data_IF_770163911649
#
_entry.id   IF_770163911649
#
_cell.length_a   1.000
_cell.length_b   1.000
_cell.length_c   1.000
_cell.angle_alpha   90.00
_cell.angle_beta   90.00
_cell.angle_gamma   90.00
#
_symmetry.space_group_name_H-M   'P 1'
#
loop_
_entity.id
_entity.type
_entity.pdbx_description
1 polymer ?
#
# COMPACT_ATOMS: atom_id res chain seq x y z
N UNK A 1 -22.12 21.03 -33.83
CA UNK A 1 -23.04 19.96 -34.48
C UNK A 1 -22.00 19.13 -35.55
N UNK A 2 -22.30 17.85 -35.57
CA UNK A 2 -21.43 17.02 -36.64
C UNK A 2 -22.65 17.50 -37.88
N UNK A 3 -21.81 17.61 -38.42
CA UNK A 3 -22.08 18.59 -40.33
C UNK A 3 -22.45 17.53 -41.19
N UNK A 4 -20.93 16.39 -41.36
CA UNK A 4 -20.83 15.15 -42.43
C UNK A 4 -20.37 14.12 -41.32
N UNK A 5 -20.58 13.36 -41.69
CA UNK A 5 -19.87 12.04 -41.61
C UNK A 5 -19.72 11.12 -42.97
N UNK A 6 -18.25 10.87 -43.61
CA UNK A 6 -18.22 9.92 -44.54
C UNK A 6 -17.00 8.89 -44.37
N UNK A 7 -17.43 7.72 -45.10
CA UNK A 7 -16.37 6.53 -44.14
C UNK A 7 -16.59 6.05 -45.36
N UNK A 8 -15.21 5.66 -45.92
CA UNK A 8 -14.47 4.94 -46.97
C UNK A 8 -13.25 4.08 -46.84
N UNK A 9 -13.49 2.84 -47.49
CA UNK A 9 -12.62 1.75 -47.61
C UNK A 9 -11.48 2.15 -48.04
N UNK A 10 -9.96 2.65 -47.51
CA UNK A 10 -8.51 2.84 -47.66
C UNK A 10 -7.95 1.45 -48.29
N UNK A 11 -8.15 0.29 -47.71
CA UNK A 11 -7.69 -1.07 -48.38
C UNK A 11 -8.28 -2.05 -47.23
N UNK A 12 -8.32 -3.77 -48.14
CA UNK A 12 -9.29 -4.56 -47.56
C UNK A 12 -9.63 -4.60 -46.11
N UNK A 13 -8.69 -4.12 -45.11
CA UNK A 13 -8.65 -3.86 -43.69
C UNK A 13 -9.08 -2.76 -42.54
N UNK A 14 -8.94 -1.66 -43.81
CA UNK A 14 -8.88 -0.23 -42.81
C UNK A 14 -10.23 0.53 -43.63
N UNK A 15 -10.65 1.14 -42.69
CA UNK A 15 -11.52 1.78 -43.01
C UNK A 15 -11.16 3.83 -42.62
N UNK A 16 -11.27 4.57 -42.89
CA UNK A 16 -11.17 5.82 -42.86
C UNK A 16 -12.28 6.49 -42.37
N UNK A 17 -12.69 7.01 -41.33
CA UNK A 17 -13.70 7.69 -41.16
C UNK A 17 -13.42 9.14 -41.01
N UNK A 18 -14.12 10.01 -41.55
CA UNK A 18 -13.95 11.72 -41.79
C UNK A 18 -15.23 12.33 -41.26
N UNK A 19 -14.91 12.58 -39.87
CA UNK A 19 -16.21 13.68 -39.38
C UNK A 19 -15.59 15.00 -39.43
N UNK A 20 -16.54 15.46 -40.10
CA UNK A 20 -16.97 17.23 -40.46
C UNK A 20 -17.60 17.68 -39.21
N UNK A 21 -16.94 18.59 -38.00
CA UNK A 21 -17.85 19.16 -36.90
C UNK A 21 -17.78 20.32 -36.96
N UNK A 22 -18.90 21.22 -36.75
CA UNK A 22 -19.00 22.71 -36.31
C UNK A 22 -19.15 22.80 -34.89
N UNK A 23 -17.93 23.25 -34.20
CA UNK A 23 -17.93 23.25 -33.04
C UNK A 23 -18.83 24.68 -32.07
N UNK A 24 -19.62 25.33 -32.80
CA UNK A 24 -19.95 26.23 -32.24
C UNK A 24 -19.17 27.92 -32.29
N UNK A 25 -19.88 28.83 -31.30
CA UNK A 25 -19.39 29.76 -31.27
C UNK A 25 -18.38 29.15 -29.47
N UNK A 26 -16.75 30.14 -29.38
CA UNK A 26 -16.53 29.66 -27.96
C UNK A 26 -17.30 30.62 -26.93
N UNK A 27 -17.47 30.29 -25.84
CA UNK A 27 -18.46 30.36 -24.58
C UNK A 27 -17.52 30.68 -23.83
N UNK A 28 -17.33 31.82 -22.85
CA UNK A 28 -16.31 32.73 -21.54
C UNK A 28 -17.15 32.25 -20.02
N UNK A 29 -17.02 32.20 -19.03
CA UNK A 29 -17.23 32.44 -18.03
C UNK A 29 -17.30 34.06 -17.79
N UNK A 30 -18.42 34.35 -17.47
CA UNK A 30 -18.69 35.73 -16.74
C UNK A 30 -19.04 36.01 -15.77
N UNK A 31 -19.69 35.26 -14.97
CA UNK A 31 -20.32 35.74 -13.40
C UNK A 31 -19.87 34.42 -12.53
N UNK A 32 -19.56 34.30 -11.66
CA UNK A 32 -20.24 32.97 -10.76
C UNK A 32 -20.71 33.85 -9.77
N UNK A 33 -21.98 33.63 -9.15
CA UNK A 33 -22.92 33.72 -8.47
C UNK A 33 -23.41 32.44 -7.06
N UNK A 34 -23.44 32.39 -6.01
CA UNK A 34 -23.76 31.58 -5.38
C UNK A 34 -24.76 32.24 -4.65
N UNK A 35 -25.82 31.45 -4.29
CA UNK A 35 -26.97 31.28 -3.36
C UNK A 35 -27.40 30.29 -2.13
N UNK A 36 -27.78 30.63 -1.37
CA UNK A 36 -28.27 29.49 -0.46
C UNK A 36 -27.32 29.37 0.55
N UNK A 37 -25.84 29.48 0.49
CA UNK A 37 -24.54 29.18 1.47
C UNK A 37 -24.42 30.15 2.34
N UNK A 38 -25.35 29.64 3.25
CA UNK A 38 -25.23 30.26 5.43
C UNK A 38 -23.97 30.00 5.53
N UNK A 39 -23.63 28.15 5.29
CA UNK A 39 -22.24 28.05 6.39
C UNK A 39 -20.96 28.71 5.50
N UNK A 40 -20.68 28.63 4.31
CA UNK A 40 -19.22 29.31 3.96
C UNK A 40 -19.94 30.43 3.14
N UNK A 41 -18.81 31.19 3.07
CA UNK A 41 -18.72 32.51 2.25
C UNK A 41 -18.43 31.97 0.92
N UNK A 42 -18.99 33.45 -0.59
CA UNK A 42 -18.77 33.39 -1.72
C UNK A 42 -17.14 32.91 -2.05
N UNK A 43 -16.83 34.05 -1.36
CA UNK A 43 -14.93 33.66 -1.10
C UNK A 43 -14.11 32.41 -1.10
N UNK A 44 -14.82 31.92 0.02
CA UNK A 44 -14.36 30.57 0.08
C UNK A 44 -14.67 29.22 -1.30
N UNK A 45 -15.76 29.51 -1.76
CA UNK A 45 -16.38 28.58 -2.61
C UNK A 45 -15.62 28.93 -3.52
N UNK A 46 -15.52 30.47 -4.00
CA UNK A 46 -14.67 31.10 -5.49
C UNK A 46 -13.60 30.32 -5.60
N UNK A 47 -12.95 30.14 -4.28
CA UNK A 47 -11.49 29.45 -4.46
C UNK A 47 -11.16 27.94 -4.27
N UNK A 48 -12.07 27.27 -3.99
CA UNK A 48 -12.31 25.81 -4.43
C UNK A 48 -12.58 26.32 -5.90
N UNK A 49 -13.57 26.54 -6.34
CA UNK A 49 -14.48 26.76 -8.05
C UNK A 49 -13.20 27.02 -8.96
N UNK A 50 -11.88 27.97 -8.65
CA UNK A 50 -10.51 28.33 -9.14
C UNK A 50 -11.48 27.97 -10.90
N UNK A 51 -12.62 28.93 -11.23
CA UNK A 51 -12.90 29.64 -12.52
C UNK A 51 -12.87 30.97 -12.69
N UNK A 52 -12.05 31.54 -13.32
CA UNK A 52 -11.57 33.05 -13.56
C UNK A 52 -12.72 33.19 -14.58
N UNK A 53 -13.49 34.91 -14.25
CA UNK A 53 -14.04 35.63 -15.51
C UNK A 53 -12.76 35.49 -16.18
N UNK A 54 -13.44 35.35 -17.96
CA UNK A 54 -13.11 35.47 -18.77
C UNK A 54 -12.22 33.73 -19.19
N UNK A 55 -12.20 32.85 -18.39
CA UNK A 55 -11.68 31.38 -18.78
C UNK A 55 -12.85 30.88 -19.43
N UNK A 56 -11.93 30.06 -20.88
CA UNK A 56 -12.71 29.54 -21.54
C UNK A 56 -14.46 28.18 -21.03
N UNK A 57 -15.58 28.25 -21.13
CA UNK A 57 -16.62 27.70 -20.92
C UNK A 57 -16.12 26.29 -20.79
N UNK A 58 -16.16 24.96 -19.15
CA UNK A 58 -15.89 23.75 -20.03
C UNK A 58 -17.03 22.94 -18.62
N UNK A 59 -17.99 22.74 -19.07
CA UNK A 59 -19.23 22.13 -18.33
C UNK A 59 -18.41 21.18 -17.47
N UNK A 60 -17.37 20.01 -18.04
CA UNK A 60 -16.74 19.38 -17.35
C UNK A 60 -16.13 19.44 -16.23
N UNK A 61 -15.26 21.07 -15.97
CA UNK A 61 -14.34 21.16 -15.13
C UNK A 61 -15.55 21.94 -14.35
N UNK A 62 -16.83 22.87 -14.77
CA UNK A 62 -17.72 23.09 -13.66
C UNK A 62 -18.34 22.19 -13.16
N UNK A 63 -18.62 20.89 -13.71
CA UNK A 63 -18.75 19.87 -13.08
C UNK A 63 -18.20 19.40 -12.07
N UNK A 64 -16.66 18.91 -12.18
CA UNK A 64 -15.94 18.19 -11.10
C UNK A 64 -15.52 19.41 -10.09
N UNK A 65 -15.75 21.03 -9.94
CA UNK A 65 -15.55 21.53 -9.12
C UNK A 65 -17.30 21.74 -8.29
N UNK A 66 -17.86 21.44 -8.87
CA UNK A 66 -19.70 21.18 -7.97
C UNK A 66 -18.98 20.08 -7.19
N UNK A 67 -19.22 19.08 -8.11
CA UNK A 67 -19.74 17.85 -7.66
C UNK A 67 -18.30 16.89 -7.71
N UNK A 68 -18.51 15.99 -6.20
CA UNK A 68 -17.75 14.78 -6.07
C UNK A 68 -16.65 14.35 -6.65
N UNK A 69 -15.67 15.01 -6.66
CA UNK A 69 -14.48 15.17 -7.36
C UNK A 69 -13.41 13.77 -6.65
N UNK A 70 -12.70 13.05 -6.76
CA UNK A 70 -12.08 11.94 -6.29
C UNK A 70 -11.19 12.16 -5.37
N UNK A 71 -10.41 13.71 -5.73
CA UNK A 71 -10.08 14.15 -4.98
C UNK A 71 -10.12 15.15 -3.62
N UNK A 72 -11.47 15.15 -3.82
CA UNK A 72 -12.21 15.51 -2.34
C UNK A 72 -12.08 17.21 -2.46
N UNK A 73 -11.59 17.58 -3.83
CA UNK A 73 -11.58 19.06 -3.85
C UNK A 73 -12.74 19.73 -4.74
N UNK A 74 -13.78 19.62 -4.03
CA UNK A 74 -14.87 20.34 -4.39
C UNK A 74 -16.07 20.94 -3.89
N UNK A 75 -17.02 21.33 -4.31
CA UNK A 75 -17.98 22.15 -3.43
C UNK A 75 -18.57 21.32 -2.43
N UNK A 76 -18.77 20.41 -3.19
CA UNK A 76 -20.20 18.93 -2.53
C UNK A 76 -19.07 18.60 -1.66
N UNK A 77 -17.67 17.98 -1.34
CA UNK A 77 -16.88 17.61 -0.83
C UNK A 77 -16.67 18.57 0.90
N UNK A 78 -16.59 19.79 0.41
CA UNK A 78 -16.62 20.56 1.57
C UNK A 78 -17.11 20.74 2.46
N UNK A 79 -18.70 20.54 2.21
CA UNK A 79 -20.15 20.26 2.99
C UNK A 79 -19.96 19.47 3.74
N UNK A 80 -19.77 18.33 2.44
CA UNK A 80 -19.84 16.22 2.99
C UNK A 80 -19.41 15.97 4.17
N UNK A 81 -17.78 17.05 4.39
CA UNK A 81 -16.92 16.60 5.33
C UNK A 81 -17.35 17.30 6.69
N UNK A 82 -17.80 18.55 6.56
CA UNK A 82 -18.79 18.94 7.87
C UNK A 82 -20.32 18.38 7.81
N UNK A 83 -20.36 17.08 7.30
CA UNK A 83 -21.92 16.66 7.74
C UNK A 83 -23.13 16.82 6.67
N UNK A 84 -22.65 17.67 5.75
CA UNK A 84 -24.18 17.92 5.05
C UNK A 84 -24.19 17.03 3.59
N UNK A 85 -24.64 15.37 4.52
CA UNK A 85 -24.96 14.62 3.31
C UNK A 85 -25.93 14.69 2.20
N UNK A 86 -27.01 15.97 2.56
CA UNK A 86 -28.01 16.08 1.49
C UNK A 86 -27.81 17.22 0.68
N UNK A 87 -26.42 17.71 0.45
CA UNK A 87 -26.09 18.56 0.04
C UNK A 87 -26.24 19.06 -1.30
N UNK A 88 -26.95 19.78 -2.03
CA UNK A 88 -27.27 20.11 -3.73
C UNK A 88 -26.94 21.20 -3.79
N UNK A 89 -25.58 21.29 -4.87
CA UNK A 89 -25.54 22.59 -5.93
C UNK A 89 -26.42 22.55 -6.99
N UNK A 90 -26.70 23.43 -7.47
CA UNK A 90 -27.98 23.39 -8.39
C UNK A 90 -27.22 24.71 -9.41
N UNK A 91 -26.28 24.19 -10.59
CA UNK A 91 -25.80 25.22 -11.06
C UNK A 91 -26.92 25.60 -12.59
N UNK A 92 -27.36 26.82 -12.60
CA UNK A 92 -28.27 27.23 -13.50
C UNK A 92 -27.11 28.34 -14.58
N UNK A 93 -27.02 27.89 -15.91
CA UNK A 93 -26.44 28.13 -16.76
C UNK A 93 -27.13 30.07 -17.22
N UNK A 94 -26.90 30.66 -17.22
CA UNK A 94 -27.69 32.02 -18.46
C UNK A 94 -26.51 32.73 -19.05
N UNK A 95 -27.15 32.16 -20.48
CA UNK A 95 -26.75 32.81 -21.61
C UNK A 95 -26.84 34.19 -21.79
N UNK A 96 -25.71 34.83 -21.71
CA UNK A 96 -25.51 36.59 -22.03
C UNK A 96 -25.20 36.88 -23.65
N UNK A 97 -25.80 37.88 -23.89
CA UNK A 97 -25.94 38.26 -25.37
C UNK A 97 -24.08 38.64 -25.59
N UNK A 98 -23.03 37.75 -26.60
CA UNK A 98 -21.77 38.12 -26.80
C UNK A 98 -20.95 36.87 -26.28
N UNK A 99 -21.21 35.61 -26.58
CA UNK A 99 -20.46 34.24 -26.08
C UNK A 99 -20.05 34.53 -24.73
N UNK A 100 -20.76 35.21 -24.20
CA UNK A 100 -20.13 35.09 -22.40
C UNK A 100 -21.72 34.28 -21.41
N UNK A 101 -21.17 33.40 -20.56
CA UNK A 101 -22.25 32.95 -19.51
C UNK A 101 -21.91 33.08 -18.31
N UNK A 102 -22.91 33.56 -17.68
CA UNK A 102 -23.67 34.11 -16.02
C UNK A 102 -23.78 32.55 -15.39
N UNK A 103 -23.08 32.25 -14.22
CA UNK A 103 -23.91 30.59 -13.52
C UNK A 103 -24.08 31.23 -12.55
N UNK A 104 -25.12 30.81 -11.99
CA UNK A 104 -25.78 31.19 -10.77
C UNK A 104 -26.49 29.83 -9.89
N UNK A 105 -25.61 29.50 -9.46
CA UNK A 105 -24.88 28.31 -8.28
C UNK A 105 -25.80 28.30 -6.66
N UNK A 106 -27.08 27.59 -7.27
CA UNK A 106 -27.61 27.63 -5.82
C UNK A 106 -27.96 26.67 -4.86
N UNK A 107 -27.28 26.85 -3.67
CA UNK A 107 -26.90 25.82 -2.97
C UNK A 107 -28.09 25.18 -2.01
N UNK A 108 -28.46 23.93 -1.82
CA UNK A 108 -29.17 23.63 -0.97
C UNK A 108 -28.18 22.67 0.33
N UNK A 109 -28.12 23.60 1.48
CA UNK A 109 -27.33 23.17 2.04
C UNK A 109 -27.81 22.01 2.97
N UNK A 110 -29.24 21.32 2.86
CA UNK A 110 -29.61 20.72 3.92
C UNK A 110 -29.66 20.56 6.08
N UNK A 111 -29.50 19.28 6.10
CA UNK A 111 -29.40 19.62 7.48
C UNK A 111 -27.82 18.91 7.72
N UNK A 112 -27.37 18.87 9.19
CA UNK A 112 -25.95 17.83 9.14
C UNK A 112 -25.99 16.70 9.74
N UNK A 113 -25.83 15.39 9.14
CA UNK A 113 -26.09 13.95 9.63
C UNK A 113 -24.65 13.86 10.68
N UNK A 114 -25.41 13.05 11.74
CA UNK A 114 -24.69 11.71 12.71
C UNK A 114 -24.49 11.16 12.42
N UNK A 115 -23.11 10.32 12.28
CA UNK A 115 -23.04 8.74 12.30
C UNK A 115 -24.00 7.70 13.09
N UNK A 116 -24.90 7.25 13.07
CA UNK A 116 -25.28 6.25 14.27
C UNK A 116 -25.23 4.60 13.76
N UNK A 117 -25.13 4.16 13.16
CA UNK A 117 -24.14 2.90 12.98
C UNK A 117 -23.39 2.38 11.71
N UNK A 118 -22.58 1.60 11.79
CA UNK A 118 -21.87 1.33 10.78
C UNK A 118 -21.84 -0.47 10.70
N UNK A 119 -22.61 -0.50 9.58
CA UNK A 119 -22.83 -1.66 9.47
C UNK A 119 -22.02 -2.50 7.96
N UNK A 120 -21.72 -4.05 8.19
CA UNK A 120 -20.53 -4.54 7.67
C UNK A 120 -21.49 -5.40 6.84
N UNK A 121 -21.45 -5.74 5.55
CA UNK A 121 -22.21 -6.82 4.55
C UNK A 121 -20.82 -7.36 3.77
N UNK A 122 -21.03 -8.62 4.14
CA UNK A 122 -20.64 -9.91 2.68
C UNK A 122 -18.99 -9.87 3.34
N UNK A 123 -18.39 -10.27 4.29
CA UNK A 123 -17.46 -10.40 4.73
C UNK A 123 -17.95 -12.15 5.63
N UNK A 124 -17.47 -12.93 4.97
CA UNK A 124 -17.84 -14.73 4.99
C UNK A 124 -16.62 -15.17 5.95
N UNK A 125 -15.44 -15.11 5.29
CA UNK A 125 -14.11 -15.58 6.06
C UNK A 125 -13.61 -14.38 6.83
N UNK A 126 -13.26 -13.25 6.63
CA UNK A 126 -12.85 -12.27 7.38
C UNK A 126 -13.45 -11.96 8.60
N UNK A 127 -13.07 -11.83 9.86
CA UNK A 127 -13.75 -11.42 10.80
C UNK A 127 -13.80 -10.10 10.71
N UNK A 128 -15.39 -9.35 11.61
CA UNK A 128 -15.94 -8.34 10.96
C UNK A 128 -14.80 -7.28 12.02
N UNK A 129 -14.37 -7.57 13.40
CA UNK A 129 -12.96 -6.80 13.70
C UNK A 129 -12.00 -6.22 12.86
N UNK A 130 -11.55 -7.48 11.58
CA UNK A 130 -10.76 -6.82 11.00
C UNK A 130 -10.77 -5.70 9.74
N UNK A 131 -12.11 -5.32 9.69
CA UNK A 131 -12.96 -4.87 8.74
C UNK A 131 -12.89 -3.35 9.63
N UNK A 132 -13.58 -3.83 10.80
CA UNK A 132 -13.88 -2.31 12.02
C UNK A 132 -12.55 -1.62 12.09
N UNK A 133 -11.31 -2.50 12.02
CA UNK A 133 -10.12 -1.36 12.34
C UNK A 133 -9.72 -0.62 11.60
N UNK A 134 -10.10 -0.66 9.67
CA UNK A 134 -9.81 0.24 9.33
C UNK A 134 -10.69 1.24 8.78
N UNK A 135 -12.01 1.64 9.49
CA UNK A 135 -13.29 2.02 9.18
C UNK A 135 -12.92 3.49 9.94
N UNK A 136 -12.88 4.45 9.06
CA UNK A 136 -12.69 5.80 10.02
C UNK A 136 -13.86 6.63 10.42
N UNK A 137 -14.58 6.03 9.61
CA UNK A 137 -16.46 6.51 10.06
C UNK A 137 -17.07 5.91 11.08
N UNK A 138 -17.14 6.72 12.37
CA UNK A 138 -17.62 6.03 13.86
C UNK A 138 -19.17 6.39 14.41
N UNK A 139 -19.36 6.12 14.75
CA UNK A 139 -20.74 5.78 15.94
C UNK A 139 -20.63 7.03 16.26
N UNK A 140 -21.35 8.50 16.19
CA UNK A 140 -21.75 9.50 17.34
C UNK A 140 -20.87 10.61 16.73
N UNK A 141 -19.90 10.37 15.39
CA UNK A 141 -19.83 11.50 14.68
C UNK A 141 -20.07 11.80 13.16
N UNK A 142 -20.09 13.79 13.15
CA UNK A 142 -20.44 14.19 11.91
C UNK A 142 -20.14 12.81 10.90
N UNK A 143 -21.05 12.67 10.07
CA UNK A 143 -20.62 12.24 8.97
C UNK A 143 -19.37 13.01 8.03
N UNK A 144 -19.00 12.27 7.18
CA UNK A 144 -17.21 12.90 6.70
C UNK A 144 -17.04 12.13 5.88
N UNK A 145 -17.43 13.00 4.10
CA UNK A 145 -17.22 11.68 2.94
C UNK A 145 -15.37 11.68 3.07
N UNK A 146 -14.97 12.30 3.26
CA UNK A 146 -13.54 11.87 3.12
C UNK A 146 -13.14 11.30 3.84
N UNK A 147 -13.39 10.70 5.28
CA UNK A 147 -13.17 9.30 5.78
C UNK A 147 -14.13 8.06 5.17
N UNK A 148 -14.91 8.44 4.58
CA UNK A 148 -15.41 7.45 3.89
C UNK A 148 -14.87 6.67 2.45
N UNK A 149 -14.28 7.64 1.60
CA UNK A 149 -13.42 7.51 0.73
C UNK A 149 -11.95 7.02 0.80
N UNK A 150 -11.77 7.22 2.49
CA UNK A 150 -10.54 7.09 3.00
C UNK A 150 -10.86 5.23 3.61
N UNK A 151 -12.11 5.15 4.03
CA UNK A 151 -11.85 3.58 4.70
C UNK A 151 -12.21 3.05 3.49
N UNK A 152 -12.92 3.48 2.22
CA UNK A 152 -12.91 2.18 1.29
C UNK A 152 -11.40 2.26 0.56
N UNK A 153 -10.72 3.35 0.85
CA UNK A 153 -9.10 2.61 -0.10
C UNK A 153 -8.48 1.99 0.89
N UNK A 154 -8.64 2.07 2.50
CA UNK A 154 -8.08 1.34 3.38
C UNK A 154 -8.23 0.16 3.17
N UNK A 155 -9.35 -0.49 2.84
CA UNK A 155 -10.26 -1.62 2.63
C UNK A 155 -9.93 -2.13 1.44
N UNK A 156 -9.84 -1.64 0.18
CA UNK A 156 -9.03 -1.70 -0.99
C UNK A 156 -7.62 -2.38 -0.78
N UNK A 157 -7.06 -1.29 -0.06
CA UNK A 157 -5.74 -2.01 0.37
C UNK A 157 -5.27 -3.26 0.74
N UNK A 158 -6.52 -3.77 1.84
CA UNK A 158 -6.03 -5.19 2.29
C UNK A 158 -5.57 -6.14 1.85
N UNK A 159 -5.84 -6.38 -0.12
CA UNK A 159 -6.07 -7.36 -0.78
C UNK A 159 -6.41 -8.38 -1.02
N UNK A 160 -7.54 -8.59 0.21
CA UNK A 160 -8.35 -9.74 0.21
C UNK A 160 -10.21 -9.52 0.13
N UNK A 161 -10.58 -7.99 -0.68
CA UNK A 161 -11.49 -7.58 -1.14
C UNK A 161 -11.04 -7.12 -2.09
N UNK A 162 -12.38 -7.50 -3.36
CA UNK A 162 -12.70 -6.75 -4.69
C UNK A 162 -12.60 -5.21 -4.61
N UNK A 163 -12.51 -4.84 -5.08
CA UNK A 163 -11.90 -3.08 -4.99
C UNK A 163 -13.76 -2.70 -6.20
N UNK A 164 -13.65 -3.08 -7.13
CA UNK A 164 -14.69 -3.03 -8.11
C UNK A 164 -16.31 -3.39 -7.17
N UNK A 165 -16.74 -4.30 -6.65
CA UNK A 165 -17.44 -4.45 -5.72
C UNK A 165 -17.62 -3.87 -4.35
N UNK A 166 -16.37 -3.16 -4.23
CA UNK A 166 -16.81 -2.64 -2.46
C UNK A 166 -18.33 -1.08 -2.91
N UNK A 167 -18.98 -1.54 -2.22
CA UNK A 167 -20.20 0.30 -1.94
C UNK A 167 -19.87 0.62 -0.39
N UNK A 168 -20.46 1.71 -0.35
CA UNK A 168 -20.92 2.14 0.46
C UNK A 168 -22.39 2.74 0.71
N UNK A 169 -23.46 2.58 1.21
CA UNK A 169 -24.97 3.05 1.14
C UNK A 169 -25.11 3.67 2.04
N UNK A 170 -25.17 4.81 2.21
CA UNK A 170 -25.48 5.80 3.50
C UNK A 170 -27.24 6.25 3.70
N UNK A 171 -27.75 5.58 4.50
CA UNK A 171 -29.03 5.54 4.87
C UNK A 171 -29.58 6.27 5.88
N UNK A 172 -30.16 7.67 5.24
CA UNK A 172 -30.56 8.55 6.12
C UNK A 172 -32.10 8.61 7.00
N UNK A 173 -31.62 9.00 8.43
CA UNK A 173 -33.23 9.33 8.55
C UNK A 173 -33.03 10.99 9.29
N UNK A 174 -33.96 11.47 7.64
CA UNK A 174 -34.31 13.20 7.92
C UNK A 174 -34.58 13.64 9.12
N UNK A 175 -35.46 12.65 10.06
CA UNK A 175 -36.32 12.88 11.11
C UNK A 175 -35.20 13.20 12.35
N UNK A 176 -34.65 12.76 12.59
CA UNK A 176 -33.41 12.16 13.52
C UNK A 176 -31.73 13.01 13.24
N UNK A 177 -31.69 13.20 12.02
CA UNK A 177 -30.55 13.69 11.59
C UNK A 177 -29.31 12.80 11.42
N UNK A 178 -29.56 11.36 11.47
CA UNK A 178 -29.16 10.76 11.93
C UNK A 178 -28.46 9.63 10.52
N UNK A 179 -27.43 8.79 9.98
CA UNK A 179 -26.82 8.04 8.76
C UNK A 179 -26.42 7.00 9.46
N UNK A 180 -26.99 5.99 9.24
CA UNK A 180 -26.92 4.47 9.02
C UNK A 180 -25.62 4.37 7.40
N UNK A 181 -24.19 4.05 8.04
CA UNK A 181 -23.45 3.47 6.54
C UNK A 181 -23.61 2.11 6.87
N UNK A 182 -23.57 1.42 5.78
CA UNK A 182 -24.08 0.22 5.27
C UNK A 182 -22.87 0.10 4.20
N UNK A 183 -21.50 -0.58 4.89
CA UNK A 183 -20.26 -0.97 3.80
C UNK A 183 -20.41 -2.52 3.71
N UNK A 184 -20.66 -2.29 2.30
CA UNK A 184 -20.70 -3.58 1.64
C UNK A 184 -19.24 -3.68 0.76
N UNK A 185 -18.93 -5.47 1.29
CA UNK A 185 -17.70 -6.05 0.59
C UNK A 185 -17.78 -6.89 0.19
N UNK A 186 -16.93 -8.06 -0.81
CA UNK A 186 -17.04 -9.12 -1.77
C UNK A 186 -15.35 -9.24 -1.49
N UNK A 187 -15.27 -10.89 -1.29
CA UNK A 187 -14.19 -11.03 -0.86
C UNK A 187 -13.60 -11.83 -2.11
N UNK A 188 -12.37 -11.64 -1.51
CA UNK A 188 -11.77 -12.33 -3.30
C UNK A 188 -10.63 -13.16 -3.28
N UNK A 189 -10.16 -14.61 -3.49
CA UNK A 189 -9.07 -15.38 -3.12
C UNK A 189 -7.56 -14.23 -3.18
N UNK A 190 -7.18 -14.80 -1.83
CA UNK A 190 -6.11 -13.78 -1.73
C UNK A 190 -4.70 -14.79 -1.83
N UNK A 191 -4.78 -15.90 -1.66
CA UNK A 191 -3.98 -16.64 -0.77
C UNK A 191 -3.31 -16.78 -2.99
N UNK A 192 -1.83 -16.92 -2.83
CA UNK A 192 -0.94 -16.81 -3.78
C UNK A 192 -0.23 -18.09 -3.69
N UNK A 193 0.01 -18.74 -4.76
CA UNK A 193 1.22 -20.07 -5.36
C UNK A 193 1.78 -19.33 -6.56
N UNK A 194 3.17 -19.23 -6.12
CA UNK A 194 4.26 -18.93 -7.18
C UNK A 194 5.28 -19.52 -7.79
N UNK A 195 5.37 -20.33 -8.57
CA UNK A 195 6.23 -21.14 -8.55
C UNK A 195 6.80 -20.70 -10.16
N UNK A 196 8.24 -20.22 -9.75
CA UNK A 196 9.04 -19.89 -11.13
C UNK A 196 10.67 -20.72 -11.29
N UNK A 197 10.94 -20.50 -12.55
CA UNK A 197 11.92 -21.30 -12.80
C UNK A 197 12.16 -20.63 -13.82
N UNK A 198 13.82 -20.07 -13.83
CA UNK A 198 14.87 -19.88 -14.65
C UNK A 198 16.13 -20.69 -15.08
N UNK A 199 16.82 -19.70 -16.11
CA UNK A 199 18.03 -20.27 -16.62
C UNK A 199 18.56 -18.93 -15.86
N UNK A 200 20.14 -19.33 -15.68
CA UNK A 200 20.64 -18.19 -14.89
C UNK A 200 22.77 -18.61 -14.92
N UNK A 201 23.66 -18.14 -15.33
CA UNK A 201 24.94 -18.61 -15.03
C UNK A 201 25.21 -20.47 -14.89
N UNK A 202 24.67 -20.96 -16.41
CA UNK A 202 24.75 -22.19 -16.56
C UNK A 202 24.00 -23.14 -15.82
N UNK A 203 22.63 -22.75 -15.36
CA UNK A 203 22.43 -23.40 -13.92
C UNK A 203 20.50 -23.62 -14.01
N UNK A 204 19.64 -24.12 -13.63
CA UNK A 204 18.42 -23.69 -13.44
C UNK A 204 18.38 -23.25 -12.08
N UNK A 205 17.56 -22.22 -11.82
CA UNK A 205 16.90 -21.99 -10.63
C UNK A 205 15.34 -22.17 -10.36
N UNK A 206 14.95 -22.50 -9.10
CA UNK A 206 13.57 -22.57 -8.85
C UNK A 206 13.35 -22.39 -7.85
N UNK A 207 12.33 -21.16 -7.66
CA UNK A 207 11.60 -20.72 -6.66
C UNK A 207 10.12 -21.04 -6.43
N UNK A 208 9.74 -21.67 -5.53
CA UNK A 208 7.63 -21.98 -5.17
C UNK A 208 7.76 -20.61 -3.80
N UNK A 209 6.50 -20.11 -3.93
CA UNK A 209 6.30 -18.90 -2.69
C UNK A 209 4.93 -19.29 -2.56
N UNK A 210 4.68 -19.34 -1.56
CA UNK A 210 3.43 -19.18 -0.78
C UNK A 210 2.60 -18.12 -0.37
N UNK A 211 1.70 -17.36 -0.46
CA UNK A 211 1.30 -16.19 0.46
C UNK A 211 0.09 -16.35 0.65
N UNK A 212 -0.13 -15.75 1.84
CA UNK A 212 -1.35 -15.99 2.60
C UNK A 212 -1.35 -14.59 3.21
N UNK A 213 -2.51 -13.55 2.75
CA UNK A 213 -2.67 -12.54 3.00
C UNK A 213 -4.14 -12.18 4.03
N UNK A 214 -4.54 -13.44 4.32
CA UNK A 214 -5.77 -13.30 5.42
C UNK A 214 -5.43 -14.44 6.26
N UNK A 215 -4.25 -14.53 6.70
CA UNK A 215 -4.19 -15.18 7.38
C UNK A 215 -4.85 -15.22 9.10
N UNK A 216 -5.18 -16.66 9.77
CA UNK A 216 -5.60 -16.33 11.33
C UNK A 216 -4.80 -17.64 12.19
N UNK A 217 -3.97 -16.77 12.88
CA UNK A 217 -3.03 -17.66 13.98
C UNK A 217 -3.97 -18.07 14.76
N UNK A 218 -5.11 -17.32 15.16
CA UNK A 218 -6.11 -17.92 16.35
C UNK A 218 -6.90 -18.76 16.08
N UNK A 219 -7.27 -19.46 14.62
CA UNK A 219 -7.70 -20.62 14.04
C UNK A 219 -7.07 -21.84 13.59
N UNK A 220 -5.37 -21.44 13.88
CA UNK A 220 -4.27 -22.69 13.39
C UNK A 220 -4.64 -23.86 14.26
N UNK A 221 -5.38 -24.25 15.55
CA UNK A 221 -6.04 -25.14 16.14
C UNK A 221 -7.34 -25.60 15.66
N UNK A 222 -7.50 -24.75 15.20
CA UNK A 222 -9.50 -25.41 14.80
C UNK A 222 -9.70 -25.81 13.57
N UNK A 223 -9.74 -27.43 13.12
CA UNK A 223 -9.45 -28.13 11.84
C UNK A 223 -10.89 -27.75 11.24
N UNK A 224 -11.81 -27.11 11.48
CA UNK A 224 -12.85 -26.68 11.04
C UNK A 224 -12.71 -25.48 9.80
N UNK A 225 -11.40 -24.70 10.62
CA UNK A 225 -11.11 -23.35 9.87
C UNK A 225 -9.93 -23.18 8.47
N UNK A 226 -9.67 -24.89 8.49
CA UNK A 226 -8.76 -25.00 7.55
C UNK A 226 -9.45 -25.36 6.16
N UNK A 227 -9.23 -24.38 5.22
CA UNK A 227 -9.77 -23.85 4.02
C UNK A 227 -8.63 -23.30 3.08
N UNK A 228 -7.83 -23.53 2.49
CA UNK A 228 -6.93 -25.00 3.03
C UNK A 228 -5.85 -24.39 4.01
N UNK A 229 -5.83 -22.96 4.52
CA UNK A 229 -5.36 -22.40 5.63
C UNK A 229 -6.47 -21.29 6.52
N UNK A 230 -6.10 -21.54 7.91
CA UNK A 230 -6.82 -21.26 8.54
C UNK A 230 -7.04 -19.46 8.03
N UNK A 231 -8.40 -18.78 7.86
CA UNK A 231 -8.08 -17.35 7.50
C UNK A 231 -8.92 -16.61 8.10
N UNK A 232 -9.38 -15.16 8.59
CA UNK A 232 -10.00 -14.08 8.79
C UNK A 232 -9.30 -13.48 9.62
N UNK A 233 -8.26 -13.46 10.47
CA UNK A 233 -7.42 -12.65 10.88
C UNK A 233 -6.48 -11.12 10.47
N UNK A 234 -6.89 -11.21 8.80
CA UNK A 234 -5.89 -10.54 8.23
C UNK A 234 -4.38 -10.54 8.49
N UNK A 235 -3.70 -11.68 8.99
CA UNK A 235 -2.47 -11.74 8.99
C UNK A 235 -1.97 -11.74 7.57
N UNK A 236 -0.85 -11.70 7.55
CA UNK A 236 -0.08 -12.12 6.76
C UNK A 236 1.10 -13.50 6.67
N UNK A 237 1.23 -14.39 6.55
CA UNK A 237 1.88 -15.61 6.42
C UNK A 237 2.81 -15.42 5.04
N UNK A 238 4.02 -15.74 4.35
CA UNK A 238 4.89 -16.14 3.45
C UNK A 238 5.72 -16.86 3.60
N UNK A 239 5.94 -18.26 3.16
CA UNK A 239 6.89 -18.93 2.50
C UNK A 239 7.20 -19.31 1.68
N UNK A 240 8.77 -19.12 1.55
CA UNK A 240 9.58 -19.06 0.26
C UNK A 240 10.83 -20.37 0.40
N UNK A 241 10.91 -20.74 -0.68
CA UNK A 241 11.70 -21.85 -1.07
C UNK A 241 12.08 -21.41 -2.52
N UNK A 242 14.07 -21.35 -2.61
CA UNK A 242 14.39 -21.35 -3.81
C UNK A 242 15.75 -22.26 -3.67
N UNK A 243 15.88 -22.82 -4.77
CA UNK A 243 16.86 -23.71 -5.53
C UNK A 243 17.91 -23.45 -6.64
N UNK A 244 18.88 -23.87 -6.56
CA UNK A 244 19.81 -23.92 -7.88
C UNK A 244 20.36 -25.21 -7.81
N UNK A 245 19.65 -25.93 -7.26
CA UNK A 245 20.50 -27.64 -7.12
C UNK A 245 21.51 -27.64 -6.11
N UNK A 246 22.50 -28.10 -6.47
CA UNK A 246 23.48 -28.12 -5.26
C UNK A 246 24.33 -26.93 -4.51
N UNK A 247 23.70 -26.12 -5.43
CA UNK A 247 25.00 -24.58 -5.37
C UNK A 247 23.88 -23.67 -4.47
N UNK A 248 22.90 -23.46 -4.42
CA UNK A 248 22.66 -22.53 -3.32
C UNK A 248 21.28 -23.51 -2.90
N UNK A 249 20.78 -23.11 -1.49
CA UNK A 249 19.04 -23.28 -1.24
C UNK A 249 18.91 -22.47 -0.46
N UNK A 250 17.57 -21.70 -0.38
CA UNK A 250 17.09 -20.90 0.54
C UNK A 250 15.64 -20.84 0.60
N UNK A 251 15.26 -21.06 2.05
CA UNK A 251 14.24 -21.19 2.89
C UNK A 251 14.22 -20.14 3.53
N UNK A 252 12.76 -19.54 3.70
CA UNK A 252 12.47 -18.29 4.08
C UNK A 252 10.76 -18.56 4.85
N UNK A 253 10.41 -18.20 5.99
CA UNK A 253 9.29 -17.71 6.84
C UNK A 253 9.20 -16.40 6.88
N UNK A 254 7.92 -15.51 6.81
CA UNK A 254 7.68 -14.44 7.27
C UNK A 254 6.23 -14.49 7.57
N UNK A 255 6.18 -13.99 8.65
CA UNK A 255 4.76 -13.70 9.18
C UNK A 255 4.32 -12.13 9.90
N UNK A 256 3.49 -11.78 9.50
CA UNK A 256 3.50 -10.32 10.07
C UNK A 256 1.73 -10.02 10.58
N UNK A 257 1.43 -9.80 11.67
CA UNK A 257 0.14 -8.97 12.60
C UNK A 257 0.35 -7.52 12.13
N UNK A 258 -0.63 -7.08 11.45
CA UNK A 258 -0.73 -5.78 11.50
C UNK A 258 -1.33 -4.86 12.43
N UNK A 259 -1.80 -5.67 13.57
CA UNK A 259 -2.65 -5.00 14.51
C UNK A 259 -2.85 -5.63 15.87
N UNK A 260 -0.51 -5.93 16.09
CA UNK A 260 -0.89 -6.08 17.65
C UNK A 260 -1.56 -5.94 18.85
N UNK A 261 -1.94 -6.60 19.85
CA UNK A 261 -2.89 -6.58 20.24
C UNK A 261 -4.30 -5.73 19.68
N UNK A 262 -4.36 -5.80 18.48
CA UNK A 262 -6.02 -5.60 17.98
C UNK A 262 -6.67 -4.07 18.30
N UNK A 263 -5.87 -3.13 19.19
CA UNK A 263 -6.34 -1.74 19.14
C UNK A 263 -5.41 -0.37 18.63
N UNK A 264 -4.52 -0.65 17.99
CA UNK A 264 -3.64 -0.10 17.84
C UNK A 264 -2.89 -0.41 16.65
N UNK A 265 -2.91 -0.13 15.25
CA UNK A 265 -1.88 -0.04 14.11
C UNK A 265 -0.89 -0.25 13.89
N UNK A 266 -0.04 -1.12 15.07
CA UNK A 266 1.01 -1.89 15.32
C UNK A 266 1.37 -3.20 14.66
N UNK A 267 2.28 -2.91 13.87
CA UNK A 267 2.74 -4.20 12.98
C UNK A 267 3.73 -5.11 14.07
N UNK A 268 3.93 -6.47 13.83
CA UNK A 268 4.59 -6.49 14.63
C UNK A 268 5.03 -8.00 13.09
N UNK A 269 6.40 -7.69 12.95
CA UNK A 269 6.69 -8.63 11.76
C UNK A 269 7.95 -9.67 12.62
N UNK A 270 8.01 -11.19 12.00
CA UNK A 270 8.48 -11.96 12.93
C UNK A 270 9.30 -12.43 11.00
N UNK A 271 10.61 -12.70 11.27
CA UNK A 271 10.88 -13.62 9.55
C UNK A 271 11.94 -14.77 9.76
N UNK A 272 11.84 -15.81 9.84
CA UNK A 272 13.16 -16.62 9.64
C UNK A 272 13.85 -17.16 8.04
N UNK A 273 15.13 -17.02 8.20
CA UNK A 273 15.59 -17.88 6.58
C UNK A 273 16.65 -18.32 7.15
N UNK A 274 16.60 -19.37 6.59
CA UNK A 274 18.30 -20.33 6.12
C UNK A 274 18.96 -20.40 4.66
N UNK A 275 19.57 -19.87 4.47
CA UNK A 275 20.32 -20.25 3.07
C UNK A 275 22.05 -20.25 2.85
N UNK A 276 21.68 -21.85 1.92
CA UNK A 276 22.76 -22.39 1.89
C UNK A 276 23.41 -22.27 0.76
N UNK A 277 24.78 -21.65 0.54
CA UNK A 277 25.29 -21.53 -0.63
C UNK A 277 26.79 -22.47 -0.61
N UNK A 278 27.20 -23.42 -1.89
CA UNK A 278 28.04 -24.25 -2.09
C UNK A 278 28.76 -24.09 -3.27
N UNK A 279 29.68 -24.95 -3.69
CA UNK A 279 30.69 -25.25 -4.66
C UNK A 279 30.25 -26.48 -5.53
N UNK A 280 29.21 -27.01 -5.11
CA UNK A 280 28.12 -27.89 -5.66
C UNK A 280 28.50 -29.23 -5.42
N UNK A 281 29.95 -29.42 -4.47
CA UNK A 281 30.39 -30.76 -4.01
C UNK A 281 29.79 -31.59 -3.26
N UNK A 282 29.66 -32.81 -3.65
CA UNK A 282 28.69 -33.82 -2.38
C UNK A 282 29.33 -33.09 -1.16
N UNK A 283 28.15 -33.95 0.07
CA UNK A 283 28.39 -33.11 1.52
C UNK A 283 29.33 -34.01 1.98
N UNK A 284 29.32 -35.59 2.00
CA UNK A 284 30.09 -36.69 1.86
C UNK A 284 30.56 -37.63 0.56
N UNK A 285 31.82 -37.84 0.63
CA UNK A 285 32.47 -39.08 -0.24
C UNK A 285 32.45 -40.31 0.13
N UNK A 286 32.35 -41.29 -0.47
CA UNK A 286 32.50 -42.92 0.03
C UNK A 286 33.94 -42.81 -0.33
N UNK A 287 34.82 -43.71 1.08
CA UNK A 287 36.18 -44.06 0.89
C UNK A 287 36.09 -45.15 0.89
N UNK A 288 37.48 -46.03 0.76
CA UNK A 288 37.80 -47.49 1.30
C UNK A 288 37.38 -48.01 2.57
N UNK A 289 37.72 -46.67 3.12
CA UNK A 289 37.45 -47.10 5.10
C UNK A 289 35.91 -46.49 5.34
N UNK A 290 34.83 -46.06 4.77
CA UNK A 290 33.80 -45.91 5.27
C UNK A 290 33.25 -44.26 4.04
N UNK A 291 32.21 -43.57 4.78
CA UNK A 291 31.74 -42.76 4.72
C UNK A 291 32.45 -41.40 5.39
N UNK A 292 32.85 -40.85 5.00
CA UNK A 292 33.48 -38.96 5.41
C UNK A 292 33.39 -37.93 4.49
N UNK A 293 33.24 -36.77 5.73
CA UNK A 293 32.88 -35.57 5.20
C UNK A 293 33.52 -34.97 3.88
N UNK A 294 33.46 -34.62 2.91
CA UNK A 294 33.98 -34.54 1.67
C UNK A 294 35.09 -32.60 2.01
N UNK A 295 36.03 -32.98 1.77
CA UNK A 295 37.32 -31.79 2.21
C UNK A 295 37.34 -30.81 1.13
N UNK A 296 36.77 -31.11 -0.36
CA UNK A 296 36.92 -30.26 -1.12
C UNK A 296 35.36 -29.45 -1.16
N UNK A 297 34.67 -29.77 -0.56
CA UNK A 297 33.10 -29.22 -0.24
C UNK A 297 33.62 -27.27 0.74
N UNK A 298 32.76 -26.52 -0.04
CA UNK A 298 32.77 -25.20 0.45
C UNK A 298 31.32 -24.93 0.59
N UNK A 299 31.09 -24.73 1.74
CA UNK A 299 29.52 -23.86 2.30
C UNK A 299 30.07 -23.03 3.32
N UNK A 300 28.61 -21.63 2.45
CA UNK A 300 28.54 -20.71 3.64
C UNK A 300 27.01 -20.79 3.94
N UNK A 301 26.45 -20.92 5.42
CA UNK A 301 25.45 -21.28 6.04
C UNK A 301 25.08 -20.00 6.11
N UNK A 302 24.15 -19.38 5.89
CA UNK A 302 23.52 -18.37 6.90
C UNK A 302 22.17 -18.75 7.36
N UNK A 303 21.71 -18.13 8.53
CA UNK A 303 20.80 -18.13 9.61
C UNK A 303 20.31 -17.22 10.02
N UNK A 304 19.21 -16.31 9.68
CA UNK A 304 18.74 -15.28 10.47
C UNK A 304 16.86 -15.43 10.56
N UNK A 305 16.48 -14.38 11.95
CA UNK A 305 15.45 -14.58 12.33
C UNK A 305 15.67 -13.09 12.66
N UNK A 306 14.42 -12.38 12.30
CA UNK A 306 14.15 -10.93 12.36
C UNK A 306 12.55 -10.91 12.94
N UNK A 307 12.89 -9.74 14.05
CA UNK A 307 11.95 -9.22 14.73
C UNK A 307 11.53 -8.10 14.55
N UNK A 308 10.59 -7.58 14.21
CA UNK A 308 10.38 -6.01 13.15
C UNK A 308 8.97 -5.52 14.23
N UNK A 309 8.92 -4.44 14.75
CA UNK A 309 7.74 -3.27 15.52
C UNK A 309 7.52 -2.28 14.81
N UNK A 310 6.77 -2.07 13.81
CA UNK A 310 6.04 -0.93 13.38
C UNK A 310 4.81 -0.29 13.47
N UNK A 311 5.38 0.73 13.63
CA UNK A 311 4.20 2.01 14.63
C UNK A 311 3.67 3.12 13.79
N UNK A 312 2.24 3.13 12.88
CA UNK A 312 2.06 4.43 12.73
C UNK A 312 2.06 5.76 14.16
N UNK A 313 2.73 6.61 13.60
CA UNK A 313 2.74 8.01 14.10
C UNK A 313 1.72 8.90 13.77
N UNK A 314 1.13 9.78 14.69
CA UNK A 314 -0.14 10.70 14.75
C UNK A 314 0.19 11.90 14.50
N UNK A 315 1.79 12.11 15.15
CA UNK A 315 2.72 13.43 15.11
C UNK A 315 3.98 13.61 13.96
N UNK A 316 4.35 14.20 13.20
CA UNK A 316 3.58 15.41 13.02
C UNK A 316 2.37 15.39 12.10
N UNK A 317 2.69 14.25 11.04
CA UNK A 317 1.12 13.75 10.46
C UNK A 317 1.02 12.19 10.93
N UNK A 318 -0.09 11.75 10.76
CA UNK A 318 -0.46 10.47 10.49
C UNK A 318 -0.08 9.19 9.21
N UNK A 319 1.16 9.74 8.27
CA UNK A 319 1.54 9.30 7.07
C UNK A 319 3.13 8.79 7.73
N UNK A 320 3.23 9.10 8.66
CA UNK A 320 4.70 8.85 9.33
C UNK A 320 4.68 7.48 9.88
N UNK A 321 5.64 6.12 9.66
CA UNK A 321 5.53 4.84 10.22
C UNK A 321 6.99 4.95 10.71
N UNK A 322 7.24 4.69 11.80
CA UNK A 322 8.30 4.08 12.64
C UNK A 322 8.54 2.85 12.62
N UNK A 323 9.53 2.12 12.26
CA UNK A 323 9.83 0.52 12.36
C UNK A 323 11.09 0.43 12.57
N UNK A 324 10.89 -0.59 13.89
CA UNK A 324 12.06 -0.85 14.70
C UNK A 324 12.32 -2.36 14.28
N UNK A 325 13.45 -2.78 13.94
CA UNK A 325 14.00 -4.07 13.69
C UNK A 325 14.98 -4.74 14.43
N UNK A 326 14.69 -5.65 15.38
CA UNK A 326 16.13 -6.20 15.75
C UNK A 326 16.22 -7.85 14.54
N UNK A 327 17.90 -8.28 14.53
CA UNK A 327 18.28 -8.73 13.49
C UNK A 327 18.94 -9.82 14.00
N UNK A 328 19.52 -11.25 14.40
CA UNK A 328 20.40 -11.91 14.44
C UNK A 328 20.66 -12.46 13.18
N UNK A 329 21.75 -12.73 13.00
CA UNK A 329 22.29 -13.47 11.32
C UNK A 329 23.29 -14.31 12.30
N UNK A 330 23.36 -16.13 11.95
CA UNK A 330 24.03 -16.93 11.82
C UNK A 330 24.97 -17.37 10.94
N UNK A 331 26.58 -17.12 10.58
CA UNK A 331 27.53 -17.39 9.11
C UNK A 331 27.77 -18.81 10.04
N UNK A 332 27.50 -19.94 9.48
CA UNK A 332 29.05 -20.99 9.62
C UNK A 332 29.52 -21.53 7.75
N UNK A 333 30.74 -21.18 8.08
CA UNK A 333 31.54 -20.81 7.30
C UNK A 333 32.42 -22.60 7.01
N UNK A 334 32.35 -23.52 5.96
CA UNK A 334 33.57 -24.55 6.00
C UNK A 334 34.38 -24.41 4.38
N UNK A 335 35.30 -24.32 4.87
CA UNK A 335 36.39 -24.34 3.54
C UNK A 335 35.88 -23.20 2.12
N UNK A 336 35.25 -22.42 3.18
CA UNK A 336 34.76 -21.26 2.20
C UNK A 336 36.07 -20.24 1.72
N UNK A 337 36.32 -20.11 0.44
CA UNK A 337 37.50 -19.45 0.43
C UNK A 337 37.24 -18.45 -0.73
N UNK A 338 35.64 -18.75 -1.86
CA UNK A 338 35.06 -17.47 -2.87
C UNK A 338 33.55 -17.67 -2.67
N UNK A 339 33.41 -15.91 -2.84
CA UNK A 339 32.10 -15.82 -3.22
C UNK A 339 31.50 -14.44 -3.21
N UNK A 340 30.36 -13.77 -2.96
CA UNK A 340 30.04 -12.70 -2.59
C UNK A 340 30.30 -11.71 -1.76
N UNK A 341 30.56 -12.61 -1.03
CA UNK A 341 31.13 -12.08 0.41
C UNK A 341 32.40 -12.52 1.16
N UNK A 342 33.36 -11.04 1.54
CA UNK A 342 34.56 -11.78 1.90
C UNK A 342 34.63 -11.70 3.46
N UNK A 343 35.26 -13.08 3.92
CA UNK A 343 35.07 -12.94 5.57
C UNK A 343 36.63 -13.16 5.45
N UNK A 344 37.24 -12.91 6.78
CA UNK A 344 38.73 -13.05 7.15
C UNK A 344 39.04 -13.92 7.54
N UNK A 345 37.83 -15.18 7.27
CA UNK A 345 38.76 -16.61 7.55
C UNK A 345 37.77 -17.49 6.67
N UNK A 346 38.24 -18.92 6.42
CA UNK A 346 37.79 -19.89 5.48
C UNK A 346 36.52 -20.94 6.30
N UNK A 347 36.89 -21.15 7.66
CA UNK A 347 36.54 -21.84 8.18
C UNK A 347 36.07 -21.41 9.82
N UNK A 348 34.72 -21.78 10.20
CA UNK A 348 34.38 -20.80 11.60
C UNK A 348 32.57 -20.71 11.67
N UNK A 349 32.40 -19.89 12.76
CA UNK A 349 31.16 -19.37 12.64
C UNK A 349 31.05 -17.96 13.25
N UNK A 350 29.99 -17.09 13.04
CA UNK A 350 30.35 -15.73 13.08
C UNK A 350 28.73 -15.30 13.58
N UNK A 351 28.41 -14.39 14.29
CA UNK A 351 27.43 -13.82 14.62
C UNK A 351 26.77 -12.24 14.40
N UNK A 352 26.05 -12.05 13.66
CA UNK A 352 25.57 -10.45 13.75
C UNK A 352 24.18 -9.94 14.40
N UNK A 353 24.13 -9.73 15.43
CA UNK A 353 23.32 -8.71 16.02
C UNK A 353 22.98 -7.17 15.01
N UNK A 354 21.82 -6.98 14.96
CA UNK A 354 21.63 -5.88 14.48
C UNK A 354 20.47 -5.07 14.89
N UNK A 355 20.35 -3.74 15.03
CA UNK A 355 19.15 -2.78 15.18
C UNK A 355 19.35 -1.91 14.15
N UNK A 356 18.11 -2.07 13.28
CA UNK A 356 17.43 -1.39 12.39
C UNK A 356 16.41 -0.39 12.90
N UNK A 357 16.36 1.11 12.78
CA UNK A 357 15.60 1.97 12.89
C UNK A 357 15.12 2.64 11.49
N UNK A 358 14.37 2.38 11.46
CA UNK A 358 13.11 3.23 9.84
C UNK A 358 12.21 3.95 10.20
N UNK A 359 12.62 5.28 9.51
CA UNK A 359 11.07 6.12 9.83
C UNK A 359 10.67 6.50 8.20
N UNK A 360 9.69 6.11 7.64
CA UNK A 360 8.74 6.18 6.47
C UNK A 360 7.89 7.14 6.67
N UNK A 361 7.85 8.08 5.38
CA UNK A 361 6.73 8.40 5.27
C UNK A 361 5.89 8.77 4.20
N UNK A 362 4.93 8.60 3.56
CA UNK A 362 4.34 8.01 2.30
C UNK A 362 2.72 8.88 2.22
N UNK A 363 2.76 9.93 1.51
CA UNK A 363 1.70 10.72 1.65
C UNK A 363 0.72 10.65 -0.29
N UNK A 364 1.22 9.69 -1.30
CA UNK A 364 1.44 10.05 -2.39
C UNK A 364 -0.33 9.42 -2.53
N UNK A 365 -0.57 10.20 -3.21
CA UNK A 365 -2.21 10.10 -3.22
C UNK A 365 -2.09 8.65 -4.64
N UNK A 366 -1.60 7.86 -5.05
CA UNK A 366 -2.26 6.92 -5.69
C UNK A 366 -0.77 6.05 -5.69
N UNK A 367 -0.70 4.60 -6.00
CA UNK A 367 0.57 3.55 -5.64
C UNK A 367 1.16 3.71 -7.27
N UNK A 368 0.05 4.01 -8.46
CA UNK A 368 0.79 4.13 -9.42
C UNK A 368 0.80 5.17 -10.42
N UNK A 369 1.75 5.65 -10.95
CA UNK A 369 1.44 7.56 -11.76
C UNK A 369 0.58 8.44 -10.62
N UNK A 370 1.71 8.31 -9.40
CA UNK A 370 1.15 9.24 -8.31
C UNK A 370 1.73 10.62 -8.81
N UNK A 371 0.45 11.48 -8.37
CA UNK A 371 0.15 12.73 -9.07
C UNK A 371 0.46 14.35 -8.13
N UNK A 372 0.49 13.44 -7.03
CA UNK A 372 0.68 14.42 -6.12
C UNK A 372 1.12 13.60 -4.43
N UNK A 373 2.29 14.09 -3.39
CA UNK A 373 2.09 13.93 -2.27
C UNK A 373 4.13 13.26 -2.72
N UNK A 374 4.60 12.52 -1.12
CA UNK A 374 6.01 12.59 -1.39
C UNK A 374 6.27 11.20 -0.51
N UNK A 375 7.06 10.71 -1.14
CA UNK A 375 7.21 8.94 -0.39
C UNK A 375 9.16 9.04 0.00
N UNK A 376 9.37 9.05 0.98
CA UNK A 376 10.73 9.00 1.80
C UNK A 376 10.97 8.38 2.72
N UNK A 377 11.69 7.88 2.90
CA UNK A 377 12.13 6.79 4.15
C UNK A 377 13.62 7.00 4.01
N UNK A 378 14.09 7.20 5.68
CA UNK A 378 15.48 7.30 6.07
C UNK A 378 15.27 5.86 7.39
N UNK A 379 16.72 5.16 6.82
CA UNK A 379 17.15 4.12 7.94
C UNK A 379 18.37 4.34 8.61
N UNK A 380 18.40 3.82 9.17
CA UNK A 380 19.90 3.91 10.47
C UNK A 380 19.77 2.35 10.70
N UNK A 381 21.13 1.49 10.32
CA UNK A 381 21.26 -0.11 11.43
C UNK A 381 22.70 0.26 11.85
N UNK A 382 22.49 -0.43 13.25
CA UNK A 382 23.16 -0.29 14.28
C UNK A 382 23.66 -1.94 14.75
N UNK A 383 25.12 -1.85 14.79
CA UNK A 383 25.68 -3.29 15.22
C UNK A 383 26.53 -3.25 16.25
N UNK A 384 26.15 -3.67 17.37
CA UNK A 384 26.55 -3.58 18.64
C UNK A 384 28.03 -3.88 18.35
N UNK A 385 29.18 -3.25 19.15
CA UNK A 385 30.64 -3.82 19.14
C UNK A 385 30.84 -4.68 19.82
N UNK A 386 31.05 -5.90 19.34
CA UNK A 386 31.34 -7.37 20.61
C UNK A 386 32.34 -6.96 20.94
N UNK A 387 33.17 -6.25 20.55
CA UNK A 387 34.85 -6.28 21.15
C UNK A 387 34.35 -5.25 22.59
N UNK A 388 33.56 -4.89 22.75
CA UNK A 388 33.13 -4.06 24.14
C UNK A 388 32.85 -5.43 25.35
N UNK A 389 32.11 -6.07 24.76
CA UNK A 389 31.62 -7.33 26.12
C UNK A 389 32.96 -8.42 26.23
N UNK A 390 34.07 -8.60 25.55
CA UNK A 390 34.84 -9.35 25.66
C UNK A 390 36.37 -8.93 25.89
N UNK A 391 35.99 -8.05 26.91
CA UNK A 391 37.92 -7.58 27.28
C UNK A 391 39.11 -8.34 27.28
N UNK A 392 39.03 -9.98 27.55
CA UNK A 392 39.81 -10.34 27.69
C UNK A 392 40.83 -11.08 26.16
N UNK A 393 40.02 -10.37 25.23
CA UNK A 393 40.48 -11.06 23.97
C UNK A 393 41.32 -10.07 23.27
N UNK A 394 42.90 -10.21 23.11
CA UNK A 394 43.54 -9.88 22.15
C UNK A 394 42.76 -9.50 20.77
N UNK A 395 42.66 -7.94 20.65
CA UNK A 395 42.08 -7.70 19.11
C UNK A 395 42.97 -6.78 18.29
N UNK A 396 44.40 -6.95 18.82
CA UNK A 396 45.17 -6.47 17.85
C UNK A 396 45.23 -7.23 16.41
N UNK A 397 44.94 -8.14 16.46
CA UNK A 397 44.94 -9.26 15.62
C UNK A 397 43.90 -9.31 14.70
N UNK A 398 42.68 -8.72 15.32
CA UNK A 398 41.59 -8.60 14.45
C UNK A 398 41.08 -7.34 13.63
N UNK A 399 40.99 -7.59 12.33
CA UNK A 399 40.45 -6.41 11.54
C UNK A 399 39.19 -6.02 12.29
N UNK A 400 39.40 -4.88 12.54
CA UNK A 400 37.94 -4.03 13.09
C UNK A 400 36.72 -3.79 12.09
N UNK A 401 35.75 -5.04 12.04
CA UNK A 401 34.57 -4.34 11.59
C UNK A 401 34.07 -3.03 11.93
N UNK A 402 33.88 -1.84 10.99
CA UNK A 402 33.18 -0.95 10.94
C UNK A 402 32.09 -0.23 11.77
N UNK A 403 31.55 -0.36 12.52
CA UNK A 403 30.03 0.24 12.70
C UNK A 403 29.81 1.02 11.42
N UNK A 404 29.45 -0.34 10.52
CA UNK A 404 28.85 0.92 9.38
C UNK A 404 27.18 1.20 9.67
N UNK A 405 27.28 2.81 9.47
CA UNK A 405 25.99 3.75 8.90
C UNK A 405 26.24 3.62 8.13
N UNK A 406 24.89 2.71 7.44
CA UNK A 406 24.14 3.03 5.82
C UNK A 406 22.60 3.44 6.38
N UNK A 407 22.91 5.47 5.23
CA UNK A 407 22.49 6.44 5.17
C UNK A 407 21.41 5.81 3.93
N UNK A 408 20.66 5.24 3.91
CA UNK A 408 20.14 5.02 2.30
C UNK A 408 18.66 6.08 2.17
N UNK A 409 19.04 7.03 1.92
CA UNK A 409 18.16 8.38 1.20
C UNK A 409 17.51 7.97 0.17
N UNK A 410 16.57 7.07 -0.11
CA UNK A 410 15.90 7.46 -1.48
C UNK A 410 14.91 8.37 -1.73
N UNK A 411 15.65 9.72 -2.12
CA UNK A 411 14.72 11.04 -2.45
C UNK A 411 14.41 9.96 -4.10
N UNK A 412 12.50 10.18 -3.87
CA UNK A 412 12.29 10.03 -5.52
C UNK A 412 12.61 11.40 -6.16
N UNK A 413 13.16 10.85 -6.93
CA UNK A 413 12.98 12.01 -8.19
C UNK A 413 11.62 12.60 -8.81
N UNK A 414 11.63 13.77 -8.68
CA UNK A 414 10.52 14.41 -9.46
C UNK A 414 11.10 14.87 -10.68
N UNK A 415 10.69 13.27 -11.85
CA UNK A 415 10.68 13.92 -13.52
C UNK A 415 9.68 14.39 -13.95
N UNK A 416 8.68 15.48 -13.80
CA UNK A 416 8.40 16.13 -14.78
C UNK A 416 7.09 16.04 -15.27
#
# INVERSE_FOLDING_TARGET
AIVSDTMYFVREKRVRVEIAMDEGPEFRFRNITYTGNSKHSDAQLAEIMNINKGDIYNKKLLDSRLYMNQAGRDISSLYMDDGYLAFYPDPIELLVPGDSIDIDIRIREGKQYRIRNVIIKGNTKTTEHVIRREIYTKPGQLFNRSDVIRTQRELSTLGYFNPESMGVNPIQDARTGTVDLEYTVEEKPSDRLELSGGWGAGRVVLSLGLSFTNFSMRNLFKGSAWTPLPSGDGQTLNLRAQTNGRFFQSYSLSFVEPWLGGRKPNALSISAYRSVQTNGENRFIDTEDGRIANPLRQSLIITGVTLGIGKRLQWPDNYFILRQTLGYQLYDLKNYSSGAVVFSFTNGVSNVLSYTLQLSRSSIDQPFFSRTGSNTTISVKATPPYSLFQPERDWADLVFDRVGVHLDAAVGQEDL
#
